data_IF_133134132496
#
_entry.id   IF_133134132496
#
_cell.length_a   1.000
_cell.length_b   1.000
_cell.length_c   1.000
_cell.angle_alpha   90.00
_cell.angle_beta   90.00
_cell.angle_gamma   90.00
#
_symmetry.space_group_name_H-M   'P 1'
#
loop_
_entity.id
_entity.type
_entity.pdbx_description
1 polymer ?
#
# COMPACT_ATOMS: atom_id res chain seq x y z
N UNK A 1 -23.71 -30.90 -8.62
CA UNK A 1 -24.99 -30.76 -7.69
C UNK A 1 -24.32 -30.34 -5.97
N UNK A 2 -23.48 -31.47 -5.08
CA UNK A 2 -23.44 -31.52 -3.79
C UNK A 2 -21.91 -30.96 -3.74
N UNK A 3 -20.85 -30.76 -4.67
CA UNK A 3 -19.75 -30.10 -4.25
C UNK A 3 -19.67 -28.56 -4.17
N UNK A 4 -21.01 -28.07 -5.08
CA UNK A 4 -20.92 -26.82 -4.69
C UNK A 4 -21.82 -26.39 -3.53
N UNK A 5 -23.11 -27.06 -2.90
CA UNK A 5 -23.24 -26.84 -1.77
C UNK A 5 -22.49 -27.01 -0.60
N UNK A 6 -21.47 -28.01 -0.65
CA UNK A 6 -20.55 -28.05 0.32
C UNK A 6 -19.21 -26.83 0.39
N UNK A 7 -19.28 -26.56 -1.02
CA UNK A 7 -17.96 -25.14 -1.11
C UNK A 7 -19.04 -24.36 -0.58
N UNK A 8 -20.09 -23.87 -0.85
CA UNK A 8 -20.71 -22.22 -0.18
C UNK A 8 -21.70 -22.49 1.28
N UNK A 9 -21.43 -23.80 2.01
CA UNK A 9 -21.38 -24.31 3.28
C UNK A 9 -20.45 -23.51 3.79
N UNK A 10 -18.91 -24.47 3.47
CA UNK A 10 -18.06 -24.11 4.13
C UNK A 10 -17.76 -22.33 4.22
N UNK A 11 -18.26 -21.64 3.19
CA UNK A 11 -17.98 -20.14 3.12
C UNK A 11 -18.60 -19.09 3.58
N UNK A 12 -19.50 -19.97 4.33
CA UNK A 12 -20.95 -19.29 5.07
C UNK A 12 -21.97 -18.60 3.96
N UNK A 13 -21.93 -18.79 2.49
CA UNK A 13 -22.73 -18.12 1.45
C UNK A 13 -24.03 -19.30 0.99
N UNK A 14 -24.00 -20.46 1.92
CA UNK A 14 -25.74 -21.13 1.80
C UNK A 14 -26.73 -20.36 0.95
N UNK A 15 -27.10 -19.34 1.50
CA UNK A 15 -28.39 -18.31 1.44
C UNK A 15 -28.07 -18.07 0.43
N UNK A 16 -27.08 -17.75 -0.65
CA UNK A 16 -26.73 -17.30 -2.08
C UNK A 16 -27.26 -18.23 -3.04
N UNK A 17 -27.05 -19.72 -2.37
CA UNK A 17 -27.08 -21.13 -3.52
C UNK A 17 -28.24 -21.02 -3.97
N UNK A 18 -29.55 -20.70 -3.88
CA UNK A 18 -30.85 -20.76 -4.76
C UNK A 18 -30.36 -19.75 -5.91
N UNK A 19 -30.24 -18.49 -5.63
CA UNK A 19 -29.74 -17.35 -6.56
C UNK A 19 -28.98 -17.66 -7.37
N UNK A 20 -28.01 -18.13 -6.76
CA UNK A 20 -27.04 -18.93 -8.20
C UNK A 20 -27.30 -20.27 -9.17
N UNK A 21 -28.19 -21.33 -8.61
CA UNK A 21 -29.05 -22.20 -9.23
C UNK A 21 -30.15 -21.90 -10.26
N UNK A 22 -30.90 -20.54 -9.62
CA UNK A 22 -31.41 -20.00 -10.48
C UNK A 22 -31.06 -19.31 -12.22
N UNK A 23 -29.80 -18.63 -11.90
CA UNK A 23 -29.41 -17.83 -13.11
C UNK A 23 -28.51 -18.93 -13.50
N UNK A 24 -28.32 -20.23 -13.25
CA UNK A 24 -27.36 -21.29 -14.25
C UNK A 24 -25.99 -21.63 -13.68
N UNK A 25 -25.88 -21.13 -12.51
CA UNK A 25 -24.43 -21.22 -12.06
C UNK A 25 -24.36 -22.48 -10.80
N UNK A 26 -24.48 -23.62 -11.56
CA UNK A 26 -24.72 -25.02 -11.09
C UNK A 26 -23.36 -25.80 -10.81
N UNK A 27 -22.15 -25.54 -10.88
CA UNK A 27 -21.08 -26.22 -11.35
C UNK A 27 -19.63 -25.01 -10.48
N UNK A 28 -18.89 -25.94 -9.96
CA UNK A 28 -17.82 -25.00 -9.29
C UNK A 28 -17.04 -24.37 -10.76
N UNK A 29 -16.85 -25.18 -11.84
CA UNK A 29 -16.36 -24.64 -12.45
C UNK A 29 -17.02 -23.00 -13.36
N UNK A 30 -18.52 -22.89 -13.64
CA UNK A 30 -19.06 -22.18 -13.67
C UNK A 30 -18.91 -20.45 -12.82
N UNK A 31 -18.40 -21.00 -11.78
CA UNK A 31 -18.28 -20.19 -10.29
C UNK A 31 -16.83 -19.52 -10.67
N UNK A 32 -15.71 -20.42 -11.68
CA UNK A 32 -14.41 -19.60 -11.16
C UNK A 32 -14.33 -18.86 -12.32
N UNK A 33 -15.46 -18.82 -13.45
CA UNK A 33 -15.49 -18.16 -14.48
C UNK A 33 -16.35 -16.82 -14.03
N UNK A 34 -17.11 -16.51 -12.34
CA UNK A 34 -17.62 -15.43 -12.38
C UNK A 34 -17.30 -14.13 -12.13
N UNK A 35 -17.52 -12.99 -12.93
CA UNK A 35 -17.40 -11.81 -12.63
C UNK A 35 -17.75 -10.70 -11.64
N UNK A 36 -16.78 -10.09 -11.20
CA UNK A 36 -18.01 -9.02 -9.77
C UNK A 36 -19.03 -8.46 -10.27
N UNK A 37 -18.99 -8.06 -11.30
CA UNK A 37 -20.46 -6.94 -11.59
C UNK A 37 -21.61 -8.32 -11.70
N UNK A 38 -21.33 -9.83 -12.10
CA UNK A 38 -22.07 -10.62 -12.41
C UNK A 38 -22.54 -11.38 -10.40
N UNK A 39 -21.61 -10.74 -9.83
CA UNK A 39 -21.92 -11.57 -8.10
C UNK A 39 -22.77 -9.73 -7.77
N UNK A 40 -22.21 -8.81 -8.36
CA UNK A 40 -23.55 -7.58 -7.63
C UNK A 40 -24.87 -7.65 -8.44
N UNK A 41 -24.95 -8.11 -9.49
CA UNK A 41 -26.12 -9.02 -10.26
C UNK A 41 -27.03 -9.56 -9.24
N UNK A 42 -26.66 -10.23 -8.62
CA UNK A 42 -27.07 -11.55 -7.47
C UNK A 42 -27.23 -10.75 -6.43
N UNK A 43 -26.87 -10.04 -5.83
CA UNK A 43 -27.45 -9.78 -4.99
C UNK A 43 -26.23 -9.62 -3.54
N UNK A 44 -25.01 -10.28 -3.87
CA UNK A 44 -23.79 -10.67 -2.77
C UNK A 44 -23.28 -9.63 -2.51
N UNK A 45 -23.28 -9.38 -1.01
CA UNK A 45 -22.50 -8.53 -0.56
C UNK A 45 -21.14 -8.34 0.15
N UNK A 46 -20.53 -7.25 -0.21
CA UNK A 46 -19.40 -7.46 -0.89
C UNK A 46 -18.18 -7.72 -0.27
N UNK A 47 -18.81 -8.26 1.75
CA UNK A 47 -17.26 -9.15 2.20
C UNK A 47 -17.57 -10.93 2.00
N UNK A 48 -18.97 -10.97 1.47
CA UNK A 48 -19.47 -12.39 0.92
C UNK A 48 -18.56 -12.63 -0.20
N UNK A 49 -18.81 -11.39 -1.43
CA UNK A 49 -18.22 -11.73 -2.55
C UNK A 49 -16.69 -11.51 -2.15
N UNK A 50 -15.81 -11.14 -1.41
CA UNK A 50 -14.39 -11.20 -1.16
C UNK A 50 -14.39 -12.59 -0.86
N UNK A 51 -14.76 -13.02 0.29
CA UNK A 51 -14.60 -14.44 0.09
C UNK A 51 -14.79 -15.34 -0.91
N UNK A 52 -15.67 -15.78 -1.30
CA UNK A 52 -15.81 -16.38 -2.55
C UNK A 52 -14.73 -15.96 -3.76
N UNK A 53 -14.25 -15.08 -4.17
CA UNK A 53 -13.38 -14.36 -5.01
C UNK A 53 -11.97 -14.92 -4.33
N UNK A 54 -11.49 -15.38 -3.06
CA UNK A 54 -10.65 -15.63 -2.39
C UNK A 54 -10.66 -17.30 -2.56
N UNK A 55 -11.61 -18.08 -2.56
CA UNK A 55 -11.37 -19.56 -2.61
C UNK A 55 -11.11 -19.28 -3.80
N UNK A 56 -11.85 -19.27 -5.18
CA UNK A 56 -11.70 -19.11 -6.59
C UNK A 56 -10.10 -18.83 -6.64
N UNK A 57 -9.01 -17.71 -6.28
CA UNK A 57 -7.50 -17.67 -6.21
C UNK A 57 -7.15 -18.65 -5.90
N UNK A 58 -7.97 -19.35 -5.02
CA UNK A 58 -6.97 -20.23 -4.40
C UNK A 58 -7.08 -21.40 -4.90
N UNK A 59 -7.91 -21.91 -5.37
CA UNK A 59 -8.23 -22.94 -6.01
C UNK A 59 -7.58 -22.74 -7.91
N UNK A 60 -7.14 -21.46 -7.95
CA UNK A 60 -6.51 -21.48 -9.56
C UNK A 60 -5.21 -21.26 -9.26
N UNK A 61 -4.20 -21.39 -8.29
CA UNK A 61 -3.48 -21.76 -7.41
C UNK A 61 -2.59 -20.11 -7.10
N UNK A 62 -3.56 -19.63 -7.52
CA UNK A 62 -3.02 -18.07 -7.74
C UNK A 62 -2.91 -17.62 -5.97
N UNK A 63 -1.70 -17.64 -5.32
CA UNK A 63 -1.19 -17.42 -3.97
C UNK A 63 -1.16 -15.89 -4.16
N UNK A 64 -1.35 -15.45 -2.83
CA UNK A 64 -1.35 -14.01 -2.74
C UNK A 64 0.56 -13.49 -3.12
N UNK A 65 1.53 -14.57 -3.12
CA UNK A 65 2.70 -14.15 -3.54
C UNK A 65 2.77 -13.82 -5.36
N UNK A 66 1.70 -14.65 -5.74
CA UNK A 66 1.89 -14.15 -6.87
C UNK A 66 1.30 -13.14 -7.73
N UNK A 67 0.43 -12.14 -6.76
CA UNK A 67 -0.71 -11.02 -6.62
C UNK A 67 0.52 -9.84 -6.35
N UNK A 68 1.39 -9.99 -5.64
CA UNK A 68 2.54 -9.38 -5.24
C UNK A 68 3.37 -9.19 -5.99
N UNK A 69 3.62 -10.26 -7.20
CA UNK A 69 4.69 -10.48 -8.28
C UNK A 69 4.70 -9.56 -9.60
N UNK A 70 5.01 -7.82 -9.11
CA UNK A 70 5.05 -7.43 -9.92
C UNK A 70 5.06 -7.75 -11.30
N UNK A 71 4.79 -7.40 -12.63
CA UNK A 71 5.50 -8.17 -13.64
C UNK A 71 6.88 -7.24 -14.00
N UNK A 72 8.06 -8.39 -14.02
CA UNK A 72 9.49 -7.91 -14.29
C UNK A 72 9.00 -7.35 -15.97
N UNK A 73 9.34 -6.10 -15.77
CA UNK A 73 9.40 -4.97 -16.25
C UNK A 73 11.10 -4.97 -16.51
N UNK A 74 11.83 -5.95 -17.86
CA UNK A 74 13.02 -6.02 -18.02
C UNK A 74 13.47 -4.59 -18.58
N UNK A 75 13.54 -3.38 -18.08
CA UNK A 75 14.05 -2.16 -18.54
C UNK A 75 15.26 -1.86 -17.59
N UNK A 76 16.00 -2.31 -18.36
CA UNK A 76 17.70 -1.15 -17.76
C UNK A 76 17.07 -0.06 -17.62
N UNK A 77 17.86 0.88 -17.16
CA UNK A 77 17.33 2.33 -16.31
C UNK A 77 17.75 2.29 -15.40
N UNK A 78 19.33 3.38 -15.21
CA UNK A 78 19.26 4.16 -13.91
C UNK A 78 18.69 5.42 -14.22
N UNK A 79 17.60 6.11 -13.01
CA UNK A 79 17.97 7.00 -12.90
C UNK A 79 17.56 7.35 -11.06
N UNK A 80 18.04 8.05 -10.16
CA UNK A 80 18.13 8.78 -9.25
C UNK A 80 17.84 9.88 -8.89
N UNK A 81 16.68 10.19 -8.52
CA UNK A 81 15.71 11.36 -8.36
C UNK A 81 14.92 11.47 -6.96
N UNK A 82 16.08 11.65 -5.89
CA UNK A 82 15.56 11.87 -4.63
C UNK A 82 14.75 13.06 -4.42
N UNK A 83 13.69 13.55 -3.81
CA UNK A 83 12.90 14.25 -3.31
C UNK A 83 13.41 15.15 -2.05
N UNK A 84 13.54 16.52 -2.80
CA UNK A 84 13.50 17.65 -1.79
C UNK A 84 11.94 18.19 -1.15
N UNK A 85 12.12 17.36 0.40
CA UNK A 85 10.93 18.05 0.92
C UNK A 85 11.52 19.73 1.54
N UNK A 86 11.09 20.86 1.38
CA UNK A 86 10.87 22.01 1.52
C UNK A 86 9.83 22.42 2.61
N UNK A 87 10.20 22.38 3.86
CA UNK A 87 9.15 23.07 4.89
C UNK A 87 9.71 24.55 4.87
N UNK A 88 8.45 25.07 5.15
CA UNK A 88 9.06 26.69 5.68
C UNK A 88 7.40 27.45 5.22
N UNK A 89 6.63 27.91 6.45
CA UNK A 89 6.02 28.78 6.64
C UNK A 89 4.64 28.65 5.62
N UNK A 90 3.15 28.64 6.75
CA UNK A 90 2.03 28.56 6.27
C UNK A 90 1.54 29.98 6.78
N UNK A 91 1.85 31.18 5.92
CA UNK A 91 1.16 32.23 5.92
C UNK A 91 -0.11 31.79 5.49
N UNK A 92 -1.47 32.78 6.27
CA UNK A 92 -3.32 32.48 6.43
C UNK A 92 -3.50 33.33 4.78
N UNK A 93 -4.09 32.45 4.13
CA UNK A 93 -4.93 33.12 3.32
C UNK A 93 -6.25 32.17 3.21
N UNK A 94 -7.30 32.84 3.06
CA UNK A 94 -8.80 32.22 2.54
C UNK A 94 -8.99 32.21 1.47
N UNK A 95 -9.38 31.17 0.70
CA UNK A 95 -10.05 31.03 -0.47
C UNK A 95 -11.00 29.40 -0.27
N UNK A 96 -12.18 29.88 -0.95
CA UNK A 96 -12.76 28.57 -1.40
C UNK A 96 -12.92 28.67 -2.46
N UNK A 97 -12.75 27.43 -3.24
CA UNK A 97 -13.73 26.49 -4.27
C UNK A 97 -12.89 25.09 -4.51
N UNK A 98 -14.17 24.26 -4.61
CA UNK A 98 -13.90 22.97 -5.16
C UNK A 98 -13.12 22.78 -6.33
N UNK A 99 -12.53 21.57 -6.53
CA UNK A 99 -12.43 20.47 -7.64
C UNK A 99 -11.94 19.17 -7.08
N UNK A 100 -12.99 18.24 -7.50
CA UNK A 100 -13.00 16.95 -7.26
C UNK A 100 -11.39 16.61 -8.17
N UNK A 101 -10.95 15.67 -7.37
CA UNK A 101 -9.70 14.84 -8.17
C UNK A 101 -9.27 13.73 -6.93
N UNK A 102 -9.86 12.46 -7.35
CA UNK A 102 -9.21 10.79 -7.26
C UNK A 102 -8.68 10.79 -5.67
N UNK A 103 -9.60 10.06 -4.72
CA UNK A 103 -8.68 10.53 -3.57
C UNK A 103 -7.85 8.82 -3.56
N UNK A 104 -6.71 8.65 -3.61
CA UNK A 104 -5.71 7.63 -3.29
C UNK A 104 -6.01 7.81 -1.50
N UNK A 105 -6.88 6.56 -1.34
CA UNK A 105 -7.45 6.81 0.33
C UNK A 105 -5.83 7.22 1.46
N UNK A 106 -5.98 8.47 2.29
CA UNK A 106 -5.56 9.17 3.16
C UNK A 106 -5.22 8.10 3.91
N UNK A 107 -4.32 7.58 4.37
CA UNK A 107 -4.50 6.30 5.64
C UNK A 107 -4.76 7.28 6.75
N UNK A 108 -5.54 6.54 7.69
CA UNK A 108 -5.72 7.42 9.15
C UNK A 108 -4.88 7.51 9.57
N UNK A 109 -4.54 8.98 9.99
CA UNK A 109 -3.67 9.11 11.13
C UNK A 109 -4.31 9.16 12.50
N UNK A 110 -3.02 8.31 12.83
CA UNK A 110 -2.97 7.48 14.31
C UNK A 110 -3.33 8.78 15.58
N UNK A 111 -4.39 8.77 15.88
CA UNK A 111 -4.84 9.82 17.18
C UNK A 111 -4.12 9.94 18.39
N UNK A 112 -3.23 8.34 18.45
CA UNK A 112 -2.01 8.59 19.78
C UNK A 112 -0.82 8.03 19.03
N UNK A 113 0.90 8.89 18.89
CA UNK A 113 1.42 8.30 18.51
C UNK A 113 2.07 7.10 19.54
N UNK A 114 2.77 6.20 19.13
CA UNK A 114 3.63 5.51 20.23
C UNK A 114 4.44 6.36 21.16
N UNK A 115 4.65 5.90 22.22
CA UNK A 115 5.31 6.38 23.47
C UNK A 115 6.76 5.69 22.97
N UNK A 116 7.76 6.40 22.69
CA UNK A 116 9.50 5.97 22.48
C UNK A 116 9.52 5.34 23.68
N UNK A 117 10.36 4.08 23.81
CA UNK A 117 10.85 3.37 24.71
C UNK A 117 11.93 4.03 25.65
N UNK A 118 11.90 4.18 26.37
CA UNK A 118 12.84 5.45 27.51
C UNK A 118 14.52 4.31 27.49
N UNK A 119 14.26 3.03 27.41
CA UNK A 119 15.68 2.20 27.40
C UNK A 119 15.98 1.86 26.08
N UNK A 120 15.66 2.28 24.72
CA UNK A 120 16.05 2.44 23.67
C UNK A 120 17.67 2.54 22.83
N UNK A 121 18.10 2.29 23.03
CA UNK A 121 19.54 2.74 22.52
C UNK A 121 19.04 3.84 21.84
N UNK A 122 20.24 4.80 22.02
CA UNK A 122 20.29 6.41 21.27
C UNK A 122 20.78 5.35 19.23
N UNK A 123 19.99 6.24 18.22
CA UNK A 123 19.84 5.36 17.03
C UNK A 123 21.66 6.78 17.03
N UNK A 124 22.64 5.86 16.13
CA UNK A 124 24.62 6.41 15.76
C UNK A 124 23.77 7.13 14.85
N UNK A 125 24.87 7.91 14.89
CA UNK A 125 25.09 9.47 13.68
C UNK A 125 25.28 8.49 12.75
N UNK A 126 24.95 8.78 11.67
CA UNK A 126 25.28 8.13 10.23
C UNK A 126 26.64 8.69 9.68
N UNK A 127 27.11 7.88 8.73
CA UNK A 127 28.55 7.85 8.35
C UNK A 127 28.48 9.50 7.66
N UNK A 128 27.95 10.23 7.45
CA UNK A 128 27.82 11.24 6.67
C UNK A 128 28.01 12.49 7.27
N UNK A 129 27.30 12.39 8.90
CA UNK A 129 27.34 12.66 9.95
C UNK A 129 28.18 13.07 10.84
N UNK A 130 29.43 11.98 11.10
CA UNK A 130 30.31 11.55 11.29
C UNK A 130 31.65 12.34 10.58
N UNK A 131 31.39 11.87 9.19
CA UNK A 131 32.30 12.64 8.38
C UNK A 131 32.17 14.36 8.34
N UNK A 132 30.95 14.76 8.15
CA UNK A 132 30.90 16.44 8.02
C UNK A 132 30.92 16.98 9.09
N UNK A 133 30.91 16.39 10.35
CA UNK A 133 31.44 16.54 11.50
C UNK A 133 33.17 17.11 11.46
N UNK A 134 33.61 15.65 11.05
CA UNK A 134 35.31 15.63 10.88
C UNK A 134 36.10 16.61 10.17
N UNK A 135 35.09 17.01 8.76
CA UNK A 135 35.50 17.99 7.88
C UNK A 135 35.46 19.25 8.89
N UNK A 136 34.33 19.61 9.54
CA UNK A 136 33.58 21.13 9.87
C UNK A 136 35.24 21.62 11.25
N UNK A 137 35.54 20.51 12.26
CA UNK A 137 36.73 20.66 13.16
C UNK A 137 37.92 21.13 12.47
N UNK A 138 38.34 19.86 11.83
CA UNK A 138 39.66 20.52 10.20
C UNK A 138 39.35 22.21 9.85
N UNK A 139 38.57 22.21 9.58
CA UNK A 139 38.24 23.45 9.02
C UNK A 139 38.24 24.83 10.22
N UNK A 140 37.93 24.39 11.26
CA UNK A 140 37.84 25.63 12.44
C UNK A 140 39.30 25.45 12.83
N UNK A 141 40.25 24.47 12.58
CA UNK A 141 41.42 24.16 12.81
C UNK A 141 42.10 25.10 12.31
N UNK A 142 42.27 25.61 11.22
CA UNK A 142 42.94 26.34 10.19
C UNK A 142 42.63 28.12 10.30
N UNK A 143 41.20 28.15 10.70
CA UNK A 143 40.66 29.48 11.25
C UNK A 143 40.20 30.02 9.78
N UNK A 144 39.87 29.51 9.20
CA UNK A 144 39.34 29.94 7.20
C UNK A 144 38.22 30.55 7.69
N UNK A 145 37.96 31.87 6.64
CA UNK A 145 36.56 32.48 7.15
C UNK A 145 35.98 31.81 5.99
N UNK A 146 34.57 32.44 6.50
CA UNK A 146 33.43 31.21 5.35
C UNK A 146 33.74 31.72 4.14
N UNK A 147 34.29 32.65 3.45
CA UNK A 147 34.34 32.88 2.01
C UNK A 147 35.84 32.18 1.53
N UNK A 148 36.82 31.81 1.99
CA UNK A 148 37.54 31.09 1.89
C UNK A 148 37.15 29.28 2.55
N UNK A 149 36.61 28.96 2.66
CA UNK A 149 35.73 27.49 3.00
C UNK A 149 35.33 27.31 1.54
N UNK A 150 34.22 28.30 1.01
CA UNK A 150 33.63 27.76 -0.25
C UNK A 150 34.54 27.62 -1.60
N UNK A 151 36.09 27.76 -1.13
CA UNK A 151 36.64 27.85 -2.52
C UNK A 151 37.48 26.42 -2.22
N UNK A 152 37.38 25.57 -1.16
CA UNK A 152 37.88 24.30 -1.44
C UNK A 152 37.14 23.20 -2.01
#
# INVERSE_FOLDING_TARGET
MTELAETFDELDLAQYLDSFLEQGFDTWDTILDITEPDLDVLGVKLGHRRRLQRKIAATRGITHAQALASPKRSSSGLDDKLLEDKGVTTSRSDAKDGSSSMQLGKKRKYRKHPIPDENAPARPRSAYVIFSNKMREDLKVKSLSFTEIAKL
#
